data_IF_921894352076
#
_entry.id   IF_921894352076
#
_cell.length_a   1.000
_cell.length_b   1.000
_cell.length_c   1.000
_cell.angle_alpha   90.00
_cell.angle_beta   90.00
_cell.angle_gamma   90.00
#
_symmetry.space_group_name_H-M   'P 1'
#
loop_
_entity.id
_entity.type
_entity.pdbx_description
1 polymer ?
#
# COMPACT_ATOMS: atom_id res chain seq x y z
N UNK A 1 -24.47 -6.80 26.71
CA UNK A 1 -24.18 -6.28 25.47
C UNK A 1 -25.30 -5.15 24.97
N UNK A 2 -25.72 -3.99 25.75
CA UNK A 2 -26.65 -3.24 25.30
C UNK A 2 -26.96 -2.70 24.33
N UNK A 3 -28.33 -3.32 24.13
CA UNK A 3 -28.66 -2.65 22.55
C UNK A 3 -28.34 -0.56 22.01
N UNK A 4 -28.03 -0.10 23.37
CA UNK A 4 -27.97 1.37 23.36
C UNK A 4 -26.27 1.46 23.09
N UNK A 5 -25.23 0.44 22.84
CA UNK A 5 -23.84 0.59 22.94
C UNK A 5 -23.55 0.37 21.20
N UNK A 6 -24.54 -0.24 20.47
CA UNK A 6 -24.49 -0.24 18.85
C UNK A 6 -25.48 1.14 18.42
N UNK A 7 -26.16 1.69 18.97
CA UNK A 7 -26.45 2.95 18.24
C UNK A 7 -25.69 4.54 18.52
N UNK A 8 -24.79 4.22 19.55
CA UNK A 8 -23.89 5.63 19.47
C UNK A 8 -22.89 5.38 18.61
N UNK A 9 -23.09 4.17 17.55
CA UNK A 9 -21.24 3.83 16.68
C UNK A 9 -22.24 4.03 15.06
N UNK A 10 -23.95 4.47 14.98
CA UNK A 10 -24.35 4.28 14.09
C UNK A 10 -24.52 6.08 13.46
N UNK A 11 -24.09 6.87 14.24
CA UNK A 11 -24.22 8.23 14.00
C UNK A 11 -23.37 9.38 14.30
N UNK A 12 -21.93 8.81 14.65
CA UNK A 12 -20.79 9.68 14.42
C UNK A 12 -20.14 9.89 13.32
N UNK A 13 -20.31 9.59 12.74
CA UNK A 13 -19.96 9.93 11.31
C UNK A 13 -20.73 9.61 9.82
N UNK A 14 -21.59 10.47 9.98
CA UNK A 14 -22.60 10.56 8.51
C UNK A 14 -21.92 10.25 7.49
N UNK A 15 -20.87 11.22 7.15
CA UNK A 15 -19.63 10.97 6.10
C UNK A 15 -19.06 9.30 5.61
N UNK A 16 -19.09 8.37 6.39
CA UNK A 16 -18.65 7.34 6.38
C UNK A 16 -19.23 6.40 5.27
N UNK A 17 -20.43 6.47 5.42
CA UNK A 17 -21.76 5.46 4.36
C UNK A 17 -21.74 6.57 3.52
N UNK A 18 -21.57 8.08 3.22
CA UNK A 18 -21.95 8.50 1.97
C UNK A 18 -20.76 9.14 1.43
N UNK A 19 -19.33 8.35 2.19
CA UNK A 19 -18.24 8.48 1.10
C UNK A 19 -18.34 7.68 -0.08
N UNK A 20 -17.79 8.41 -1.16
CA UNK A 20 -17.63 7.43 -2.70
C UNK A 20 -16.14 7.09 -2.32
N UNK A 21 -16.02 5.48 -2.79
CA UNK A 21 -14.86 5.19 -2.48
C UNK A 21 -14.32 5.61 -4.37
N UNK A 22 -13.66 6.86 -4.31
CA UNK A 22 -12.80 6.85 -5.89
C UNK A 22 -11.63 6.14 -6.26
N UNK A 23 -11.05 5.08 -4.99
CA UNK A 23 -9.92 3.74 -5.38
C UNK A 23 -10.59 2.92 -6.53
N UNK A 24 -11.70 2.75 -6.30
CA UNK A 24 -12.56 1.59 -7.00
C UNK A 24 -12.70 2.11 -8.33
N UNK A 25 -12.59 2.88 -8.90
CA UNK A 25 -12.59 3.78 -10.12
C UNK A 25 -11.44 3.97 -10.59
N UNK A 26 -10.62 3.29 -11.40
CA UNK A 26 -9.79 3.63 -11.67
C UNK A 26 -8.70 3.90 -10.72
N UNK A 27 -8.36 3.34 -9.99
CA UNK A 27 -7.41 3.49 -9.09
C UNK A 27 -7.51 4.75 -8.31
N UNK A 28 -8.51 5.68 -8.14
CA UNK A 28 -8.26 6.92 -8.16
C UNK A 28 -7.32 8.00 -9.17
N UNK A 29 -6.79 7.39 -10.23
CA UNK A 29 -6.00 7.52 -10.92
C UNK A 29 -4.61 7.33 -10.53
N UNK A 30 -4.23 7.27 -9.17
CA UNK A 30 -3.20 6.67 -8.62
C UNK A 30 -2.13 6.40 -9.16
N UNK A 31 -0.64 6.38 -9.77
CA UNK A 31 0.31 5.33 -10.13
C UNK A 31 0.43 4.22 -8.95
N UNK A 32 0.77 4.63 -7.92
CA UNK A 32 0.97 3.22 -7.05
C UNK A 32 -0.53 2.95 -6.44
N UNK A 33 -0.69 2.98 -5.17
CA UNK A 33 -1.44 2.31 -4.14
C UNK A 33 -2.54 3.60 -3.73
N UNK A 34 -3.49 3.48 -3.95
CA UNK A 34 -4.93 4.37 -3.64
C UNK A 34 -5.42 4.55 -2.13
N UNK A 35 -5.32 5.04 -1.52
CA UNK A 35 -5.96 5.06 -0.32
C UNK A 35 -6.96 5.54 0.49
N UNK A 36 -8.41 5.24 0.05
CA UNK A 36 -9.65 5.56 0.65
C UNK A 36 -9.29 6.62 1.95
N UNK A 37 -10.35 7.45 2.37
CA UNK A 37 -10.91 8.23 3.46
C UNK A 37 -11.72 8.82 3.65
N UNK A 38 -12.46 9.01 4.35
CA UNK A 38 -13.70 9.65 4.28
C UNK A 38 -13.71 11.28 4.27
N UNK A 39 -14.38 11.60 3.24
CA UNK A 39 -14.48 12.47 2.15
C UNK A 39 -13.37 12.89 1.38
N UNK A 40 -12.25 11.70 1.10
CA UNK A 40 -11.37 12.12 0.09
C UNK A 40 -10.34 10.88 -0.24
N UNK A 41 -9.55 10.80 -0.81
CA UNK A 41 -8.42 9.87 -0.98
C UNK A 41 -7.13 10.40 -1.02
N UNK A 42 -5.82 9.42 -1.02
CA UNK A 42 -4.64 9.58 -1.61
C UNK A 42 -4.10 8.15 -1.92
N UNK A 43 -3.01 9.08 -3.19
CA UNK A 43 -2.02 8.19 -4.06
C UNK A 43 -0.75 8.18 -2.87
N UNK A 44 -0.55 6.29 -2.66
CA UNK A 44 0.85 6.06 -1.72
C UNK A 44 1.96 5.39 -2.80
N UNK A 45 2.71 6.04 -2.83
CA UNK A 45 3.99 5.21 -3.54
C UNK A 45 4.81 3.82 -3.26
N UNK A 46 5.20 3.29 -4.07
CA UNK A 46 6.16 2.20 -3.13
C UNK A 46 6.95 2.76 -2.98
N UNK A 47 7.94 1.86 -2.03
CA UNK A 47 9.18 2.19 -1.03
C UNK A 47 10.60 2.45 -2.10
N UNK A 48 11.10 3.97 -1.93
CA UNK A 48 11.96 4.56 -2.27
C UNK A 48 11.30 5.18 -3.48
N UNK A 49 10.09 5.34 -3.71
CA UNK A 49 9.45 6.61 -4.42
C UNK A 49 8.70 7.51 -3.53
N UNK A 50 8.83 9.01 -4.66
CA UNK A 50 7.87 9.71 -3.50
C UNK A 50 6.58 10.34 -5.04
N UNK A 51 5.70 10.54 -4.03
CA UNK A 51 4.72 11.31 -4.64
C UNK A 51 4.81 12.61 -5.53
N UNK A 52 4.46 12.67 -6.78
CA UNK A 52 5.21 13.86 -7.60
C UNK A 52 3.74 15.01 -6.84
N UNK A 53 4.30 16.49 -7.88
CA UNK A 53 2.96 17.68 -7.26
C UNK A 53 1.55 17.12 -7.51
N UNK A 54 1.65 16.57 -8.68
CA UNK A 54 0.38 16.16 -9.30
C UNK A 54 -0.94 15.52 -8.35
N UNK A 55 -0.05 14.48 -7.25
CA UNK A 55 -0.64 13.83 -5.99
C UNK A 55 -1.09 12.54 -6.50
N UNK A 56 -0.67 12.23 -7.74
CA UNK A 56 -0.92 10.60 -8.53
C UNK A 56 0.46 9.84 -8.82
N UNK A 57 1.32 10.67 -9.91
CA UNK A 57 2.06 9.79 -10.24
C UNK A 57 2.88 10.03 -9.03
N UNK A 58 3.88 8.84 -9.31
CA UNK A 58 5.13 8.01 -8.63
C UNK A 58 6.50 8.49 -9.23
N UNK A 59 7.30 9.36 -8.57
CA UNK A 59 8.74 9.72 -9.39
C UNK A 59 9.70 9.19 -8.22
N UNK A 60 11.02 9.25 -8.87
CA UNK A 60 12.26 8.25 -8.42
C UNK A 60 12.37 7.54 -9.11
N UNK A 61 13.73 6.70 -8.34
CA UNK A 61 14.13 5.12 -8.66
C UNK A 61 13.72 4.74 -7.80
N UNK A 62 12.65 3.48 -7.32
CA UNK A 62 12.43 2.51 -6.42
C UNK A 62 13.63 2.23 -6.76
N UNK A 63 14.53 1.89 -5.38
CA UNK A 63 15.45 1.00 -5.01
C UNK A 63 14.70 -0.05 -4.48
N UNK A 64 14.38 -0.92 -5.72
CA UNK A 64 14.31 -2.62 -5.86
C UNK A 64 15.51 -3.29 -5.26
N UNK A 65 15.78 -3.22 -3.74
CA UNK A 65 15.90 -3.79 -3.24
C UNK A 65 15.67 -5.12 -3.62
N UNK A 66 16.01 -5.94 -5.05
CA UNK A 66 16.55 -6.73 -5.42
C UNK A 66 17.07 -7.53 -4.01
N UNK A 67 16.64 -8.18 -3.28
CA UNK A 67 17.56 -8.55 -2.10
C UNK A 67 18.63 -9.53 -3.20
N UNK A 68 19.72 -9.09 -4.10
CA UNK A 68 20.33 -10.06 -4.28
C UNK A 68 21.41 -10.40 -2.74
N UNK A 69 20.89 -11.20 -2.09
CA UNK A 69 21.34 -12.31 -1.63
C UNK A 69 22.17 -12.32 -2.34
N UNK A 70 23.30 -12.28 -2.27
CA UNK A 70 24.50 -12.85 -2.95
C UNK A 70 24.90 -13.81 -1.73
N UNK A 71 24.40 -15.51 -1.92
CA UNK A 71 24.91 -16.29 -1.67
C UNK A 71 26.42 -16.77 -2.16
N UNK A 72 26.91 -16.35 -1.05
CA UNK A 72 28.37 -16.96 -1.84
C UNK A 72 28.13 -18.30 -2.72
N UNK A 73 28.10 -19.09 -3.74
CA UNK A 73 28.35 -19.99 -4.18
C UNK A 73 29.32 -21.06 -3.52
N UNK A 74 29.11 -21.69 -2.34
CA UNK A 74 29.89 -22.40 -1.71
C UNK A 74 30.09 -23.60 -2.72
N UNK A 75 31.34 -23.44 -3.43
CA UNK A 75 32.20 -24.26 -4.21
C UNK A 75 32.26 -25.62 -3.42
N UNK A 76 31.05 -26.61 -4.03
CA UNK A 76 30.71 -28.01 -2.95
C UNK A 76 31.87 -28.52 -3.69
N UNK A 77 32.88 -28.34 -3.46
CA UNK A 77 34.33 -29.01 -3.88
C UNK A 77 34.07 -30.28 -2.86
N UNK A 78 33.13 -31.63 -3.29
CA UNK A 78 32.73 -32.82 -2.94
C UNK A 78 34.37 -33.36 -3.24
N UNK A 79 35.65 -33.46 -2.54
CA UNK A 79 36.03 -34.78 -2.72
C UNK A 79 35.28 -36.56 -2.19
N UNK A 80 35.46 -37.10 -3.11
CA UNK A 80 34.46 -38.30 -2.81
C UNK A 80 34.77 -39.57 -1.60
N UNK A 81 34.65 -40.79 -2.03
CA UNK A 81 33.99 -41.53 -1.19
C UNK A 81 34.53 -42.15 -0.26
N UNK A 82 33.93 -42.23 1.15
CA UNK A 82 34.22 -42.94 2.07
C UNK A 82 32.50 -43.37 2.52
#
# INVERSE_FOLDING_TARGET
>A
FDPETIAALKYNNCALLLDVNECTADNGGCEGQCCNTIGSFYCKCPKGMRLSQDGKACEGKGTFVSQSISIPLVSVSQPGPW
#
